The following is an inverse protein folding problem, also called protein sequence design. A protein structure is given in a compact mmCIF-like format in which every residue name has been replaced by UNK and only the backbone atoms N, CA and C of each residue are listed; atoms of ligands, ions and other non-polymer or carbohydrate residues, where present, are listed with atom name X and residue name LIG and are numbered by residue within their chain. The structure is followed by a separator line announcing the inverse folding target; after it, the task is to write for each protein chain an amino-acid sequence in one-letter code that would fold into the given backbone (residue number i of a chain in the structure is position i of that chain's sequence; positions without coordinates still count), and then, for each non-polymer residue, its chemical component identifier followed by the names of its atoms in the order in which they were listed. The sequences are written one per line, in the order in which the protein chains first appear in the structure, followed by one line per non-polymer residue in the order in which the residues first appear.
data_IF_958108629155
#
_entry.id   IF_958108629155
#
_cell.length_a   1.000
_cell.length_b   1.000
_cell.length_c   1.000
_cell.angle_alpha   90.00
_cell.angle_beta   90.00
_cell.angle_gamma   90.00
#
_symmetry.space_group_name_H-M   'P 1'
#
loop_
_entity.id
_entity.type
_entity.pdbx_description
1 polymer ?
#
# COMPACT_ATOMS: atom_id res chain seq x y z
N UNK A 1 -15.04 -5.22 24.91
CA UNK A 1 -14.58 -4.89 24.81
C UNK A 1 -14.16 -5.08 24.32
N UNK A 2 -13.99 -4.71 24.50
CA UNK A 2 -13.62 -3.87 23.36
C UNK A 2 -13.54 -4.42 22.47
N UNK A 3 -14.13 -4.76 22.32
CA UNK A 3 -14.25 -5.30 21.04
C UNK A 3 -13.77 -4.74 19.66
N UNK A 4 -14.07 -3.39 20.15
CA UNK A 4 -13.87 -2.59 19.40
C UNK A 4 -12.57 -2.19 18.85
N UNK A 5 -11.91 -2.10 20.04
CA UNK A 5 -10.69 -2.19 19.77
C UNK A 5 -10.21 -3.21 18.60
N UNK A 6 -10.85 -4.35 18.79
CA UNK A 6 -10.98 -5.30 17.89
C UNK A 6 -11.53 -4.91 16.61
N UNK A 7 -12.01 -4.67 16.07
CA UNK A 7 -12.80 -3.63 15.04
C UNK A 7 -11.44 -3.45 14.71
N UNK A 8 -10.71 -2.18 14.97
CA UNK A 8 -9.85 -1.59 14.89
C UNK A 8 -8.66 -2.22 14.30
N UNK A 9 -8.51 -3.29 15.22
CA UNK A 9 -7.05 -4.16 14.40
C UNK A 9 -7.78 -4.86 13.48
N UNK A 10 -8.51 -5.82 12.90
CA UNK A 10 -9.35 -5.17 12.30
C UNK A 10 -8.94 -4.84 11.07
N UNK A 11 -9.37 -3.79 11.05
CA UNK A 11 -9.27 -3.19 9.92
C UNK A 11 -7.07 -3.05 9.39
N UNK A 12 -6.44 -2.88 10.50
CA UNK A 12 -5.19 -3.06 9.80
C UNK A 12 -4.89 -3.92 9.52
N UNK A 13 -5.29 -4.80 9.82
CA UNK A 13 -4.46 -5.94 9.55
C UNK A 13 -3.95 -6.49 9.35
N UNK A 14 -3.95 -6.83 8.35
CA UNK A 14 -3.95 -7.87 7.41
C UNK A 14 -3.23 -7.30 5.83
N UNK A 15 -3.00 -6.09 5.49
CA UNK A 15 -3.45 -5.37 4.04
C UNK A 15 -1.68 -5.36 4.00
N UNK A 16 -1.32 -6.59 2.90
CA UNK A 16 0.33 -6.11 2.62
C UNK A 16 0.24 -5.58 1.04
N UNK A 17 1.79 -5.05 0.36
CA UNK A 17 1.56 -4.74 -0.81
C UNK A 17 3.10 -4.82 -0.92
N UNK A 18 3.33 -5.72 -2.26
CA UNK A 18 4.58 -6.30 -2.90
C UNK A 18 4.70 -5.72 -4.22
N UNK A 19 5.79 -4.70 -4.38
CA UNK A 19 6.14 -4.51 -6.03
C UNK A 19 6.31 -6.00 -6.65
N UNK A 20 6.00 -5.61 -7.87
CA UNK A 20 5.65 -6.66 -8.69
C UNK A 20 6.56 -6.35 -9.84
N UNK A 21 7.51 -7.04 -10.30
CA UNK A 21 8.41 -7.46 -11.60
C UNK A 21 9.08 -8.20 -11.92
N UNK A 22 8.36 -8.48 -13.23
CA UNK A 22 8.10 -9.89 -13.96
C UNK A 22 8.05 -10.96 -12.90
N UNK A 23 9.11 -11.74 -12.87
CA UNK A 23 8.02 -12.81 -12.01
C UNK A 23 8.68 -12.98 -10.21
N UNK A 24 9.31 -11.80 -9.58
CA UNK A 24 9.65 -11.42 -8.58
C UNK A 24 8.78 -10.25 -8.10
N UNK A 25 8.46 -10.52 -6.75
CA UNK A 25 8.10 -9.65 -6.20
C UNK A 25 9.08 -9.46 -4.75
N UNK A 26 8.59 -8.18 -4.32
CA UNK A 26 9.78 -7.30 -3.70
C UNK A 26 8.76 -6.52 -2.74
N UNK A 27 9.06 -6.97 -0.92
CA UNK A 27 8.75 -6.04 -0.21
C UNK A 27 9.21 -4.91 0.51
N UNK A 28 8.67 -4.06 -0.50
CA UNK A 28 9.44 -2.74 -0.08
C UNK A 28 8.18 -1.59 0.15
N UNK A 29 6.59 -2.26 0.64
CA UNK A 29 5.80 -1.14 0.70
C UNK A 29 5.43 -1.64 2.08
N UNK A 30 5.47 -0.82 3.26
CA UNK A 30 4.77 -1.05 4.62
C UNK A 30 3.34 -0.31 4.75
N UNK A 31 2.46 -0.80 4.47
CA UNK A 31 0.83 -0.26 3.82
C UNK A 31 0.30 0.31 5.47
N UNK A 32 0.56 1.59 5.63
CA UNK A 32 0.24 2.66 6.49
C UNK A 32 -1.96 2.42 6.52
N UNK A 33 -2.30 2.22 5.13
CA UNK A 33 -3.93 2.15 4.96
C UNK A 33 -4.42 2.33 3.69
N UNK A 34 -5.51 1.67 3.53
CA UNK A 34 -6.41 1.28 2.33
C UNK A 34 -7.37 2.16 2.46
N UNK A 35 -7.38 2.90 1.43
CA UNK A 35 -9.08 3.57 1.25
C UNK A 35 -9.44 3.84 0.11
N UNK A 36 -10.60 3.19 -0.31
CA UNK A 36 -11.13 3.45 -1.87
C UNK A 36 -10.13 2.95 -2.01
N UNK A 37 -9.75 3.39 -2.83
CA UNK A 37 -8.56 3.59 -4.68
C UNK A 37 -7.24 3.70 -3.86
N UNK A 38 -6.75 4.37 -2.65
CA UNK A 38 -5.39 4.84 -2.55
C UNK A 38 -5.43 3.92 -1.58
N UNK A 39 -3.90 3.74 -1.36
CA UNK A 39 -3.19 2.71 -0.69
C UNK A 39 -2.04 3.67 0.00
N UNK A 40 -1.89 4.02 1.27
CA UNK A 40 -0.53 4.90 1.90
C UNK A 40 0.59 3.66 2.26
N UNK A 41 1.75 3.85 1.49
CA UNK A 41 2.60 2.83 2.01
C UNK A 41 3.84 4.41 2.31
N UNK A 42 4.39 3.35 3.55
CA UNK A 42 6.04 4.03 3.30
C UNK A 42 7.20 3.29 3.39
N UNK A 43 7.76 3.90 2.27
CA UNK A 43 8.49 2.79 1.34
C UNK A 43 10.31 3.71 1.18
N UNK A 44 11.33 2.45 1.52
CA UNK A 44 12.57 3.61 1.05
C UNK A 44 12.83 3.98 -0.22
N UNK A 45 12.15 4.01 -1.19
CA UNK A 45 12.06 4.18 -2.33
C UNK A 45 11.48 5.27 -2.66
N UNK A 46 12.34 6.19 -3.50
CA UNK A 46 11.63 7.64 -3.98
C UNK A 46 11.24 7.29 -4.95
N UNK A 47 10.00 7.12 -5.52
CA UNK A 47 9.05 7.22 -6.67
C UNK A 47 8.63 8.56 -7.54
N UNK A 48 8.63 8.58 -8.52
CA UNK A 48 8.31 10.15 -9.14
C UNK A 48 6.46 10.11 -9.33
N UNK A 49 6.28 11.37 -9.34
CA UNK A 49 4.82 11.71 -9.48
C UNK A 49 4.06 10.88 -10.43
N UNK A 50 3.21 10.41 -10.90
CA UNK A 50 2.63 10.16 -12.19
C UNK A 50 3.55 8.31 -12.62
N UNK A 51 3.96 7.94 -11.79
CA UNK A 51 5.15 6.63 -12.13
C UNK A 51 3.99 5.76 -12.03
N UNK A 52 3.60 4.30 -13.20
CA UNK A 52 2.74 3.35 -12.89
C UNK A 52 3.62 1.92 -11.69
N UNK A 53 3.57 1.48 -11.32
CA UNK A 53 3.89 0.24 -10.56
C UNK A 53 2.85 -0.93 -11.03
N UNK A 54 3.44 -2.12 -11.04
CA UNK A 54 2.85 -3.36 -10.65
C UNK A 54 2.53 -3.70 -9.43
N UNK A 55 1.74 -3.97 -8.76
CA UNK A 55 1.41 -4.37 -6.97
C UNK A 55 0.65 -5.03 -7.08
N UNK A 56 1.67 -6.10 -6.16
CA UNK A 56 0.04 -7.56 -5.43
C UNK A 56 -0.04 -7.18 -4.15
N UNK A 57 -1.34 -6.83 -4.07
CA UNK A 57 -2.24 -6.51 -2.16
C UNK A 57 -2.79 -8.01 -2.26
N UNK A 58 -2.79 -8.08 -0.86
CA UNK A 58 -2.69 -9.53 -0.07
C UNK A 58 -3.35 -8.72 1.03
N UNK A 59 -4.51 -9.46 1.22
CA UNK A 59 -5.55 -9.40 2.89
C UNK A 59 -5.86 -10.89 2.95
N UNK A 60 -6.95 -10.62 4.23
CA UNK A 60 -6.87 -11.74 5.15
C UNK A 60 -7.66 -12.83 3.65
N UNK A 61 -8.25 -12.41 2.77
CA UNK A 61 -9.35 -13.37 2.37
C UNK A 61 -9.48 -12.98 0.50
N UNK A 62 -7.65 -12.20 -0.10
CA UNK A 62 -7.92 -12.31 -1.15
C UNK A 62 -6.05 -12.02 -1.10
N UNK A 63 -5.82 -12.26 -2.96
CA UNK A 63 -4.36 -11.52 -3.37
C UNK A 63 -4.90 -11.17 -4.75
N UNK A 64 -4.49 -9.99 -4.87
CA UNK A 64 -4.63 -9.40 -6.16
C UNK A 64 -3.57 -8.62 -6.87
N UNK A 65 -3.18 -8.60 -8.04
CA UNK A 65 -2.16 -8.46 -8.65
C UNK A 65 -3.38 -6.97 -9.16
N UNK A 66 -2.35 -5.90 -9.00
CA UNK A 66 -3.17 -4.96 -9.96
C UNK A 66 -2.39 -3.62 -10.66
N UNK A 67 -2.28 -2.50 -11.09
CA UNK A 67 -1.23 -1.38 -11.43
C UNK A 67 -2.27 -0.26 -10.30
N UNK A 68 -1.08 0.35 -9.57
CA UNK A 68 -1.28 1.65 -9.70
C UNK A 68 -0.34 2.55 -9.89
N UNK A 69 -0.31 3.90 -9.96
CA UNK A 69 -0.32 5.32 -10.09
C UNK A 69 0.13 6.09 -8.59
N UNK A 70 1.63 6.41 -8.59
CA UNK A 70 2.13 7.08 -7.58
C UNK A 70 1.44 8.93 -7.77
N UNK A 71 0.73 8.84 -7.03
CA UNK A 71 0.06 10.16 -6.70
C UNK A 71 0.66 11.26 -6.06
N UNK A 72 1.12 11.13 -4.90
CA UNK A 72 1.66 12.22 -4.03
C UNK A 72 2.41 11.30 -2.81
N UNK A 73 3.30 12.25 -2.49
CA UNK A 73 4.47 12.22 -1.12
C UNK A 73 3.72 12.95 -0.38
N UNK A 74 3.61 12.55 0.84
CA UNK A 74 2.91 13.36 1.74
C UNK A 74 3.78 13.30 3.01
N UNK A 75 4.13 14.26 4.01
CA UNK A 75 4.76 14.34 5.30
C UNK A 75 5.99 14.68 5.01
N UNK A 76 6.86 14.80 6.29
CA UNK A 76 8.20 14.93 5.95
C UNK A 76 8.97 13.87 5.74
N UNK A 77 10.10 14.28 5.50
CA UNK A 77 10.78 13.31 4.55
C UNK A 77 11.29 12.46 5.68
N UNK A 78 11.93 12.01 6.28
CA UNK A 78 11.76 11.12 7.51
C UNK A 78 10.60 10.04 7.78
N UNK A 79 9.42 10.84 7.54
CA UNK A 79 8.44 10.46 7.51
C UNK A 79 7.22 10.23 6.43
N UNK A 80 7.58 10.16 5.23
CA UNK A 80 7.09 10.26 3.62
C UNK A 80 6.00 9.25 3.48
N UNK A 81 5.15 9.43 3.51
CA UNK A 81 3.95 8.79 3.06
C UNK A 81 4.04 8.59 1.62
N UNK A 82 4.05 7.64 1.01
CA UNK A 82 3.66 8.04 -0.61
C UNK A 82 2.54 6.99 -0.79
N UNK A 83 1.31 8.03 -1.71
CA UNK A 83 0.28 7.55 -1.84
C UNK A 83 -0.36 6.91 -3.42
N UNK A 84 -0.47 5.80 -3.10
CA UNK A 84 -0.41 5.02 -4.45
C UNK A 84 -2.10 4.75 -5.05
N UNK A 85 -2.66 5.47 -6.36
CA UNK A 85 -3.99 5.09 -6.78
C UNK A 85 -4.07 3.97 -7.18
N UNK A 86 -4.95 3.14 -7.07
CA UNK A 86 -5.15 1.74 -7.07
C UNK A 86 -5.59 2.16 -8.90
N UNK A 87 -5.91 1.76 -9.39
CA UNK A 87 -5.90 1.77 -11.59
C UNK A 87 -7.12 1.14 -11.65
N UNK A 88 -6.93 -0.40 -11.10
CA UNK A 88 -7.89 -1.31 -11.57
C UNK A 88 -8.09 -2.37 -10.65
#
# INVERSE_FOLDING_TARGET
MSGEATAAVAAKRSVRAYAVEGDKTMDIFDVQSVDENILRVRTPLLFEIGEELSVRIVDDSSTRDTFVRVRAHVGPSDMRVTELEILS
#
